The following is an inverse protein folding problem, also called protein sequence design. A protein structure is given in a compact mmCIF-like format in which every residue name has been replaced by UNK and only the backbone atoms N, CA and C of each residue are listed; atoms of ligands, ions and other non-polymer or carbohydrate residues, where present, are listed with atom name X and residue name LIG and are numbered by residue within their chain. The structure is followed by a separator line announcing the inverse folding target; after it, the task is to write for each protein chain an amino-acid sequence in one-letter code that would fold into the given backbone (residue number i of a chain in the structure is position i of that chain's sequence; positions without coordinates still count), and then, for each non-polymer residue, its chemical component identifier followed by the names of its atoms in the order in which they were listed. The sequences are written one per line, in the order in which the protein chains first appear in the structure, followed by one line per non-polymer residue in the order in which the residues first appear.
data_IF_521486413671
#
_entry.id   IF_521486413671
#
_cell.length_a   1.000
_cell.length_b   1.000
_cell.length_c   1.000
_cell.angle_alpha   90.00
_cell.angle_beta   90.00
_cell.angle_gamma   90.00
#
_symmetry.space_group_name_H-M   'P 1'
#
loop_
_entity.id
_entity.type
_entity.pdbx_description
1 polymer ?
#
# COMPACT_ATOMS: atom_id res chain seq x y z
N UNK A 1 6.13 -12.70 7.46
CA UNK A 1 5.90 -11.77 6.54
C UNK A 1 5.05 -11.87 4.89
N UNK A 2 4.65 -12.86 4.87
CA UNK A 2 3.62 -13.06 3.94
C UNK A 2 2.30 -11.47 3.81
N UNK A 3 2.25 -11.43 5.21
CA UNK A 3 1.36 -10.14 5.24
C UNK A 3 2.25 -8.80 4.33
N UNK A 4 3.63 -8.76 4.87
CA UNK A 4 4.66 -7.93 4.27
C UNK A 4 4.77 -8.36 2.81
N UNK A 5 4.95 -9.14 2.15
CA UNK A 5 5.06 -9.74 1.17
C UNK A 5 3.91 -9.14 0.16
N UNK A 6 2.47 -9.31 0.21
CA UNK A 6 1.28 -8.83 0.15
C UNK A 6 1.49 -7.26 -0.10
N UNK A 7 2.36 -6.68 0.87
CA UNK A 7 2.38 -5.03 0.60
C UNK A 7 3.06 -4.52 -0.43
N UNK A 8 4.41 -5.24 -0.32
CA UNK A 8 5.36 -4.97 -1.21
C UNK A 8 5.00 -5.33 -2.73
N UNK A 9 4.30 -6.21 -2.44
CA UNK A 9 3.81 -6.86 -4.02
C UNK A 9 2.53 -5.85 -5.06
N UNK A 10 1.54 -5.85 -3.75
CA UNK A 10 0.77 -4.76 -4.34
C UNK A 10 1.13 -3.13 -4.49
N UNK A 11 1.75 -2.64 -3.52
CA UNK A 11 2.69 -1.56 -3.94
C UNK A 11 3.13 -1.42 -5.18
N UNK A 12 4.18 -2.29 -5.41
CA UNK A 12 4.57 -2.42 -7.09
C UNK A 12 3.87 -2.61 -7.78
N UNK A 13 2.95 -2.85 -7.89
CA UNK A 13 1.52 -3.21 -8.76
C UNK A 13 0.90 -1.69 -9.07
N UNK A 14 1.04 -1.07 -8.02
CA UNK A 14 0.20 0.08 -8.44
C UNK A 14 1.41 1.04 -8.63
N UNK A 15 2.34 0.88 -8.63
CA UNK A 15 3.79 1.53 -8.75
C UNK A 15 3.86 2.19 -10.19
N UNK A 16 3.78 0.47 -10.88
CA UNK A 16 3.28 0.24 -12.49
C UNK A 16 2.17 1.02 -13.08
N UNK A 17 1.34 0.40 -12.24
CA UNK A 17 0.08 0.93 -13.21
C UNK A 17 -0.35 2.87 -13.16
N UNK A 18 0.50 3.29 -12.26
CA UNK A 18 0.53 4.13 -11.89
C UNK A 18 1.33 5.55 -12.88
N UNK A 19 2.18 4.68 -13.53
CA UNK A 19 3.82 5.56 -14.26
C UNK A 19 3.08 6.29 -15.20
N UNK A 20 3.90 7.46 -14.89
CA UNK A 20 3.31 8.57 -16.25
C UNK A 20 2.00 9.34 -16.26
N UNK A 21 1.10 8.69 -14.97
CA UNK A 21 -0.30 9.18 -15.04
C UNK A 21 -0.26 10.64 -13.65
N UNK A 22 -0.32 11.98 -14.25
CA UNK A 22 -0.61 12.59 -12.94
C UNK A 22 -1.99 12.54 -12.23
N UNK A 23 -2.55 13.53 -11.66
CA UNK A 23 -4.21 12.77 -10.80
C UNK A 23 -4.89 13.15 -11.67
N UNK A 24 -4.78 14.08 -12.70
CA UNK A 24 -5.98 14.39 -14.05
C UNK A 24 -5.82 12.82 -14.54
N UNK A 25 -4.99 12.19 -14.92
CA UNK A 25 -4.61 10.90 -15.68
C UNK A 25 -5.62 10.04 -15.26
N UNK A 26 -4.93 10.10 -14.08
CA UNK A 26 -5.62 8.90 -12.96
C UNK A 26 -6.98 9.04 -12.72
N UNK A 27 -7.54 10.32 -12.82
CA UNK A 27 -9.06 9.83 -12.25
C UNK A 27 -10.08 9.95 -13.43
N UNK A 28 -9.16 10.23 -14.77
CA UNK A 28 -10.04 9.78 -16.21
C UNK A 28 -10.31 8.50 -16.52
N UNK A 29 -8.85 7.65 -16.03
CA UNK A 29 -8.34 6.16 -16.66
C UNK A 29 -9.33 5.41 -15.74
N UNK A 30 -10.80 5.10 -15.82
CA UNK A 30 -11.38 4.07 -15.13
C UNK A 30 -10.48 2.81 -14.83
N UNK A 31 -9.87 2.03 -15.75
CA UNK A 31 -9.29 0.65 -15.58
C UNK A 31 -7.95 1.06 -14.72
N UNK A 32 -7.46 1.77 -14.77
CA UNK A 32 -5.87 2.20 -14.31
C UNK A 32 -7.18 2.09 -12.47
N UNK A 33 -7.81 3.29 -12.51
CA UNK A 33 -8.14 3.33 -10.68
C UNK A 33 -9.08 2.41 -10.46
N UNK A 34 -9.50 1.34 -10.80
CA UNK A 34 -9.95 0.41 -10.18
C UNK A 34 -9.05 -1.16 -10.07
N UNK A 35 -7.88 -0.93 -11.18
CA UNK A 35 -7.38 -1.98 -10.67
C UNK A 35 -5.93 -1.60 -9.27
N UNK A 36 -5.91 -0.25 -9.09
CA UNK A 36 -5.49 -0.03 -8.07
C UNK A 36 -6.07 0.08 -6.37
N UNK A 37 -7.27 0.72 -7.22
CA UNK A 37 -8.03 0.52 -5.94
C UNK A 37 -8.47 -1.04 -5.28
N UNK A 38 -7.87 -2.21 -6.33
CA UNK A 38 -7.95 -3.25 -6.12
C UNK A 38 -6.53 -4.02 -4.75
N UNK A 39 -5.64 -3.04 -5.55
CA UNK A 39 -4.14 -3.73 -4.87
C UNK A 39 -4.74 -2.92 -3.35
N UNK A 40 -4.90 -1.65 -3.49
CA UNK A 40 -4.94 -0.74 -2.04
C UNK A 40 -6.04 -1.62 -0.78
N UNK A 41 -7.33 -2.63 -1.14
CA UNK A 41 -7.89 -3.53 -0.61
C UNK A 41 -6.90 -4.56 0.02
N UNK A 42 -5.95 -4.93 -1.02
CA UNK A 42 -5.20 -5.86 -0.52
C UNK A 42 -4.15 -5.51 0.54
N UNK A 43 -3.89 -4.43 0.09
CA UNK A 43 -2.76 -3.87 1.37
C UNK A 43 -3.38 -3.15 2.82
N UNK A 44 -4.83 -3.00 2.61
CA UNK A 44 -5.83 -2.71 3.81
C UNK A 44 -5.94 -3.92 4.46
N UNK A 45 -6.06 -4.92 3.94
CA UNK A 45 -6.29 -6.73 4.88
C UNK A 45 -5.25 -6.90 5.02
N UNK A 46 -3.99 -7.09 4.82
CA UNK A 46 -2.46 -7.16 4.89
C UNK A 46 -2.80 -6.40 6.29
N UNK A 47 -3.09 -5.07 6.50
CA UNK A 47 -2.57 -3.78 7.74
C UNK A 47 -3.74 -4.39 8.79
N UNK A 48 -5.02 -4.78 8.68
CA UNK A 48 -5.97 -5.56 9.11
C UNK A 48 -5.44 -6.68 9.76
N UNK A 49 -4.57 -7.63 9.23
CA UNK A 49 -3.77 -8.43 9.41
C UNK A 49 -3.35 -8.78 10.67
N UNK A 50 -1.95 -7.63 10.33
CA UNK A 50 -0.81 -7.69 10.60
C UNK A 50 -1.51 -7.09 11.97
N UNK A 51 -2.19 -6.60 12.31
CA UNK A 51 -3.06 -5.50 13.59
C UNK A 51 -2.18 -4.78 14.23
N UNK A 52 -1.72 -5.28 15.46
CA UNK A 52 -0.85 -4.54 16.64
C UNK A 52 1.11 -4.65 16.00
N UNK A 53 0.91 -5.77 15.43
CA UNK A 53 2.35 -6.13 14.77
C UNK A 53 2.57 -4.89 13.78
N UNK A 54 2.06 -4.49 13.11
CA UNK A 54 1.96 -3.65 11.79
C UNK A 54 2.86 -2.78 12.84
N UNK A 55 2.40 -1.19 13.54
CA UNK A 55 3.30 -0.36 14.16
C UNK A 55 4.71 -1.18 14.76
N UNK A 56 4.80 -2.66 15.08
CA UNK A 56 6.04 -2.86 15.72
C UNK A 56 7.17 -3.05 14.58
N UNK A 57 6.67 -3.47 13.61
CA UNK A 57 7.61 -4.14 12.19
C UNK A 57 7.94 -3.09 11.26
N UNK A 58 6.62 -2.56 11.20
CA UNK A 58 7.07 -1.11 10.50
C UNK A 58 6.18 0.04 11.00
N UNK A 59 7.09 0.48 11.89
CA UNK A 59 7.03 2.09 12.83
C UNK A 59 6.91 3.39 12.02
N UNK A 60 6.17 4.26 12.35
CA UNK A 60 6.33 5.35 11.63
C UNK A 60 5.27 5.75 10.16
N UNK A 61 4.09 4.45 10.16
CA UNK A 61 3.35 4.73 9.51
C UNK A 61 2.05 5.19 10.08
N UNK A 62 0.68 5.93 9.23
CA UNK A 62 -0.33 5.95 9.47
C UNK A 62 -1.36 4.95 9.22
N UNK A 63 -0.74 3.53 10.03
CA UNK A 63 -1.72 2.63 10.34
C UNK A 63 -3.11 2.33 10.31
N UNK A 64 -3.43 2.89 10.65
CA UNK A 64 -4.95 3.66 11.06
C UNK A 64 -6.11 4.02 10.43
N UNK A 65 -5.33 4.92 9.38
CA UNK A 65 -6.23 5.42 8.21
C UNK A 65 -5.30 4.17 6.86
N UNK A 66 -4.59 3.54 7.40
CA UNK A 66 -4.08 2.17 6.09
C UNK A 66 -5.36 1.43 6.47
N UNK A 67 -5.41 1.01 7.46
CA UNK A 67 -6.69 0.15 7.82
C UNK A 67 -7.73 0.37 7.68
N UNK A 68 -8.26 2.11 7.76
CA UNK A 68 -9.61 2.22 7.30
C UNK A 68 -9.81 2.48 5.92
N UNK A 69 -8.57 2.01 4.96
CA UNK A 69 -8.88 2.69 3.71
C UNK A 69 -9.93 2.05 2.80
N UNK A 70 -10.52 1.12 3.33
CA UNK A 70 -12.11 0.36 2.45
C UNK A 70 -12.70 1.66 2.85
N UNK A 71 -13.44 2.13 3.88
CA UNK A 71 -14.96 2.90 4.08
C UNK A 71 -13.84 4.42 3.17
N UNK A 72 -12.54 4.72 2.54
CA UNK A 72 -12.48 5.68 1.60
C UNK A 72 -12.39 5.13 0.29
N UNK A 73 -12.49 4.20 0.06
CA UNK A 73 -12.84 3.56 -1.55
C UNK A 73 -14.11 3.17 -1.74
N UNK A 74 -14.88 3.40 -0.38
CA UNK A 74 -15.96 2.73 -0.80
C UNK A 74 -16.94 4.74 -1.35
N UNK A 75 -16.06 5.48 -1.08
CA UNK A 75 -16.40 6.38 -1.33
C UNK A 75 -15.68 7.76 -2.27
N UNK A 76 -14.26 6.87 -3.26
CA UNK A 76 -13.57 6.91 -4.20
C UNK A 76 -13.98 8.09 -5.15
N UNK A 77 -15.64 7.90 -5.52
CA UNK A 77 -15.83 8.32 -6.69
C UNK A 77 -16.18 9.90 -6.19
N UNK A 78 -16.74 9.93 -4.89
CA UNK A 78 -16.67 11.66 -4.34
C UNK A 78 -15.82 12.52 -4.70
N UNK A 79 -15.54 14.21 -4.65
CA UNK A 79 -14.32 14.67 -4.28
C UNK A 79 -13.50 14.67 -3.31
N UNK A 80 -14.30 14.67 -1.99
CA UNK A 80 -13.22 13.47 -0.66
C UNK A 80 -12.53 12.57 -0.61
N UNK A 81 -13.37 11.41 -1.52
CA UNK A 81 -12.75 10.17 -1.75
C UNK A 81 -12.05 10.16 -2.35
N UNK A 82 -11.92 11.08 -3.51
CA UNK A 82 -10.41 10.74 -4.20
C UNK A 82 -9.32 11.84 -3.56
N UNK A 83 -9.85 12.71 -3.13
CA UNK A 83 -8.86 13.56 -2.41
C UNK A 83 -7.99 13.03 -1.54
N UNK A 84 -8.57 11.79 -0.46
CA UNK A 84 -8.08 10.77 0.08
C UNK A 84 -7.15 10.17 -0.33
N UNK A 85 -7.83 9.11 -1.29
CA UNK A 85 -6.82 8.25 -1.91
C UNK A 85 -5.60 8.56 -2.66
N UNK A 86 -5.79 9.66 -3.51
CA UNK A 86 -5.01 10.40 -4.19
C UNK A 86 -3.76 10.91 -3.16
N UNK A 87 -3.71 11.34 -1.90
CA UNK A 87 -3.13 11.56 -1.04
C UNK A 87 -2.62 10.62 -0.88
N UNK A 88 -3.32 9.37 -0.58
CA UNK A 88 -2.63 7.70 0.27
C UNK A 88 -1.47 7.33 -0.88
N UNK A 89 -2.13 7.48 -2.24
CA UNK A 89 -1.09 6.77 -2.99
C UNK A 89 0.25 7.68 -2.90
N UNK A 90 -0.03 9.26 -3.26
CA UNK A 90 1.41 9.75 -3.44
C UNK A 90 2.26 10.20 -1.88
N UNK A 91 1.67 10.46 -0.93
CA UNK A 91 2.44 10.77 0.11
C UNK A 91 2.53 9.61 1.20
N UNK A 92 1.49 8.45 1.33
CA UNK A 92 1.27 7.58 2.29
C UNK A 92 2.22 6.17 2.05
N UNK A 93 1.67 5.64 0.67
CA UNK A 93 2.58 4.67 0.14
C UNK A 93 3.49 4.61 -0.32
N UNK A 94 4.43 5.61 -0.77
CA UNK A 94 5.85 5.27 -0.74
C UNK A 94 6.57 4.96 -0.08
N UNK A 95 6.48 5.60 0.88
CA UNK A 95 7.56 5.49 2.20
C UNK A 95 6.87 3.81 2.93
N UNK A 96 6.05 3.76 3.10
CA UNK A 96 5.07 2.56 3.50
C UNK A 96 6.18 1.18 2.32
N UNK A 97 6.29 1.70 1.24
CA UNK A 97 6.15 0.37 0.06
C UNK A 97 7.57 0.16 0.37
N UNK A 98 8.52 1.56 0.61
CA UNK A 98 10.34 1.45 1.01
C UNK A 98 11.03 0.77 2.10
N UNK A 99 9.86 1.06 3.42
CA UNK A 99 9.67 0.18 4.54
C UNK A 99 9.65 -1.27 4.57
N UNK A 100 8.46 -1.46 4.07
CA UNK A 100 8.41 -2.62 3.83
C UNK A 100 9.09 -3.65 2.80
N UNK A 101 9.75 -3.04 1.84
CA UNK A 101 10.87 -3.55 0.73
C UNK A 101 12.20 -3.90 1.74
N UNK A 102 12.33 -2.63 2.63
CA UNK A 102 13.49 -3.18 3.27
C UNK A 102 13.53 -4.02 4.56
N UNK A 103 12.41 -4.45 5.43
CA UNK A 103 12.32 -5.37 6.04
C UNK A 103 12.29 -6.67 6.02
N UNK A 104 11.37 -6.62 4.28
CA UNK A 104 11.52 -8.10 3.49
C UNK A 104 13.14 -8.31 3.44
N UNK A 105 13.70 -7.39 2.96
CA UNK A 105 14.86 -8.02 2.64
C UNK A 105 15.92 -8.14 3.71
N UNK A 106 15.76 -7.79 4.95
CA UNK A 106 16.36 -8.06 5.67
C UNK A 106 15.84 -9.33 6.25
N UNK A 107 14.77 -9.74 6.25
CA UNK A 107 14.18 -10.58 6.81
C UNK A 107 14.42 -11.76 6.07
N UNK A 108 14.67 -11.90 4.77
CA UNK A 108 16.04 -12.70 3.80
C UNK A 108 16.87 -13.31 3.94
N UNK A 109 17.66 -12.00 4.19
CA UNK A 109 19.07 -11.81 4.30
C UNK A 109 19.08 -12.52 5.85
N UNK A 110 18.48 -12.39 6.68
CA UNK A 110 18.68 -13.05 8.16
C UNK A 110 18.31 -14.53 7.98
N UNK A 111 17.64 -14.97 7.00
CA UNK A 111 17.44 -16.39 7.06
C UNK A 111 18.12 -17.35 6.92
N UNK A 112 18.18 -18.31 6.03
CA UNK A 112 18.99 -18.83 5.24
C UNK A 112 20.65 -18.76 5.28
N UNK A 113 20.32 -17.94 4.59
CA UNK A 113 22.00 -17.24 4.17
C UNK A 113 22.92 -17.38 5.75
N UNK A 114 22.53 -17.16 6.76
CA UNK A 114 23.11 -16.55 8.43
C UNK A 114 23.15 -18.24 8.77
N UNK A 115 22.91 -19.02 7.81
CA UNK A 115 22.85 -20.41 8.92
C UNK A 115 24.39 -21.51 7.72
N UNK A 116 24.83 -20.87 7.25
CA UNK A 116 25.73 -21.56 5.74
C UNK A 116 27.08 -21.53 6.75
#
# INVERSE_FOLDING_TARGET
MILIEDIVENAGRIEVYMTGLDRGAFEDNGLVRDAVERCLERICEAAHRLGHDAGTLLPGHPWRDIRGMGNTLQHAHDRIGTDILWSTLVRDLPPLAADAREALAAHRGAGPAKKA
#
